data_IF_466968531282
#
_entry.id   IF_466968531282
#
_cell.length_a   1.000
_cell.length_b   1.000
_cell.length_c   1.000
_cell.angle_alpha   90.00
_cell.angle_beta   90.00
_cell.angle_gamma   90.00
#
_symmetry.space_group_name_H-M   'P 1'
#
loop_
_entity.id
_entity.type
_entity.pdbx_description
1 polymer ?
#
# COMPACT_ATOMS: atom_id res chain seq x y z
N UNK A 1 -1.53 10.38 6.50
CA UNK A 1 -0.64 9.62 5.66
C UNK A 1 -0.07 9.23 6.99
N UNK A 2 0.15 9.65 8.17
CA UNK A 2 0.21 8.91 10.08
C UNK A 2 -0.18 8.18 9.97
N UNK A 3 -1.81 7.85 9.78
CA UNK A 3 -2.62 6.76 9.59
C UNK A 3 -1.71 5.67 8.98
N UNK A 4 -2.09 6.08 7.42
CA UNK A 4 -1.35 4.81 6.54
C UNK A 4 0.21 4.60 6.88
N UNK A 5 0.70 4.84 7.56
CA UNK A 5 1.94 4.13 8.07
C UNK A 5 2.14 3.14 9.12
N UNK A 6 0.62 3.44 9.87
CA UNK A 6 0.35 2.72 10.87
C UNK A 6 -0.20 1.43 10.37
N UNK A 7 -0.99 1.04 9.34
CA UNK A 7 -1.44 0.28 8.82
C UNK A 7 -0.58 -0.70 7.46
N UNK A 8 0.52 -0.75 7.41
CA UNK A 8 1.73 -1.12 6.76
C UNK A 8 1.22 -2.77 6.89
N UNK A 9 1.02 -3.34 8.53
CA UNK A 9 0.84 -4.53 8.99
C UNK A 9 -0.61 -5.56 8.18
N UNK A 10 -1.29 -4.78 7.89
CA UNK A 10 -2.75 -4.83 7.24
C UNK A 10 -2.61 -5.25 5.91
N UNK A 11 -1.78 -4.21 4.94
CA UNK A 11 -1.74 -4.49 3.55
C UNK A 11 -0.83 -5.74 3.65
N UNK A 12 0.24 -5.88 4.09
CA UNK A 12 0.34 -7.60 4.01
C UNK A 12 -0.54 -8.85 4.20
N UNK A 13 -1.13 -8.13 5.21
CA UNK A 13 -2.38 -9.44 5.31
C UNK A 13 -3.46 -9.32 3.92
N UNK A 14 -3.50 -7.93 3.42
CA UNK A 14 -4.31 -8.04 2.42
C UNK A 14 -4.01 -8.82 1.36
N UNK A 15 -2.83 -8.37 0.82
CA UNK A 15 -2.16 -8.83 -0.27
C UNK A 15 -1.59 -10.38 -0.30
N UNK A 16 -1.69 -11.17 0.70
CA UNK A 16 -1.99 -12.35 1.03
C UNK A 16 -2.72 -12.95 1.19
N UNK A 17 -4.25 -12.23 1.32
CA UNK A 17 -5.66 -12.66 1.28
C UNK A 17 -5.70 -12.49 -0.52
N UNK A 18 -5.49 -11.56 -1.27
CA UNK A 18 -5.83 -11.31 -2.70
C UNK A 18 -4.79 -12.28 -3.23
N UNK A 19 -3.79 -12.83 -2.78
CA UNK A 19 -2.51 -14.25 -3.75
C UNK A 19 -3.13 -15.27 -3.06
N UNK A 20 -3.90 -15.48 -1.75
CA UNK A 20 -4.88 -17.04 -1.83
C UNK A 20 -5.90 -16.97 -2.67
N UNK A 21 -6.96 -15.96 -3.10
CA UNK A 21 -7.76 -15.99 -3.91
C UNK A 21 -7.24 -15.81 -5.26
N UNK A 22 -6.36 -15.26 -5.55
CA UNK A 22 -5.82 -15.15 -7.17
C UNK A 22 -5.44 -16.52 -7.57
N UNK A 23 -4.36 -17.04 -6.49
CA UNK A 23 -3.79 -18.75 -6.52
C UNK A 23 -4.57 -19.16 -5.37
N UNK A 24 -5.14 -20.71 -5.60
CA UNK A 24 -5.36 -20.83 -4.50
C UNK A 24 -4.46 -22.16 -4.33
N UNK A 25 -3.13 -22.25 -5.31
CA UNK A 25 -1.94 -23.27 -5.20
C UNK A 25 -1.67 -22.80 -3.58
N UNK A 26 -1.12 -23.97 -2.79
CA UNK A 26 -0.55 -24.11 -1.78
C UNK A 26 0.92 -24.05 -1.66
N UNK A 27 1.76 -23.37 -2.64
CA UNK A 27 2.84 -23.60 -3.22
C UNK A 27 3.26 -21.72 -2.73
N UNK A 28 4.53 -21.69 -1.90
CA UNK A 28 4.84 -21.11 -0.59
C UNK A 28 5.71 -19.95 -1.98
N UNK A 29 6.48 -20.82 -3.31
CA UNK A 29 7.09 -19.59 -3.70
C UNK A 29 6.58 -19.34 -4.91
N UNK A 30 5.45 -19.87 -5.49
CA UNK A 30 4.89 -19.28 -6.47
C UNK A 30 3.82 -18.24 -5.95
N UNK A 31 3.52 -18.36 -4.74
CA UNK A 31 2.55 -17.38 -4.00
C UNK A 31 3.41 -16.01 -3.87
N UNK A 32 4.82 -16.34 -2.97
CA UNK A 32 5.88 -14.76 -3.30
C UNK A 32 5.93 -14.53 -4.21
N UNK A 33 5.80 -14.71 -5.37
CA UNK A 33 6.47 -14.51 -6.70
C UNK A 33 5.02 -13.66 -7.11
N UNK A 34 3.61 -14.02 -6.90
CA UNK A 34 2.75 -13.10 -7.23
C UNK A 34 2.68 -12.26 -6.27
N UNK A 35 2.77 -12.47 -5.19
CA UNK A 35 2.92 -11.19 -3.94
C UNK A 35 3.85 -10.26 -4.12
N UNK A 36 5.03 -10.23 -4.66
CA UNK A 36 6.37 -9.13 -5.10
C UNK A 36 5.31 -8.72 -5.74
N UNK A 37 4.66 -8.54 -7.22
CA UNK A 37 3.86 -7.36 -7.48
C UNK A 37 3.44 -6.59 -7.00
N UNK A 38 2.26 -6.67 -6.22
CA UNK A 38 1.37 -6.73 -5.79
C UNK A 38 1.00 -5.76 -4.58
N UNK A 39 2.53 -6.21 -3.51
CA UNK A 39 3.28 -5.68 -2.85
C UNK A 39 4.10 -4.35 -3.65
N UNK A 40 4.97 -4.07 -4.31
CA UNK A 40 5.50 -3.35 -5.37
C UNK A 40 4.27 -2.48 -5.39
N UNK A 41 2.89 -2.78 -5.94
CA UNK A 41 1.41 -1.63 -6.53
C UNK A 41 0.87 -0.89 -5.09
N UNK A 42 1.10 -1.70 -4.30
CA UNK A 42 0.98 -1.20 -2.40
C UNK A 42 1.90 -0.02 -1.80
N UNK A 43 3.18 -0.35 -2.19
CA UNK A 43 4.05 0.85 -1.61
C UNK A 43 4.43 1.80 -2.65
N UNK A 44 3.41 1.96 -4.05
CA UNK A 44 3.73 2.61 -5.37
C UNK A 44 2.14 4.07 -4.37
N UNK A 45 1.30 3.23 -4.14
CA UNK A 45 -0.17 3.97 -3.88
C UNK A 45 -0.03 4.90 -2.17
N UNK A 46 1.29 4.06 -1.12
CA UNK A 46 1.65 4.83 -0.03
C UNK A 46 2.48 6.22 -0.59
N UNK A 47 2.72 5.75 -1.69
CA UNK A 47 3.83 6.99 -2.13
C UNK A 47 3.48 8.24 -2.28
N UNK A 48 2.64 7.46 -3.67
CA UNK A 48 1.59 8.16 -4.13
C UNK A 48 0.63 9.16 -2.98
N UNK A 49 -0.29 8.79 -2.38
CA UNK A 49 -0.63 8.98 -1.14
C UNK A 49 0.08 10.23 -0.44
N UNK A 50 1.35 10.41 0.12
CA UNK A 50 2.41 10.49 1.07
C UNK A 50 2.58 11.97 -0.19
N UNK A 51 2.33 11.68 -1.24
CA UNK A 51 3.17 12.76 -1.98
C UNK A 51 1.48 13.76 -1.78
N UNK A 52 0.29 13.39 -2.47
CA UNK A 52 -0.89 14.14 -2.38
C UNK A 52 -1.21 15.11 -0.68
N UNK A 53 -0.99 14.63 0.00
CA UNK A 53 -1.16 14.71 1.50
C UNK A 53 -0.11 15.90 1.31
N UNK A 54 1.37 15.66 1.16
CA UNK A 54 2.07 16.88 1.43
C UNK A 54 1.45 18.00 1.02
N UNK A 55 1.35 18.37 -0.59
CA UNK A 55 0.69 18.85 -1.43
C UNK A 55 -0.71 19.31 -0.45
N UNK A 56 -1.70 19.08 0.15
CA UNK A 56 -2.77 19.29 0.40
C UNK A 56 -2.20 19.96 2.07
N UNK A 57 -1.21 19.54 2.15
CA UNK A 57 -0.95 20.53 3.68
C UNK A 57 -0.58 21.86 3.48
N UNK A 58 0.61 21.84 2.40
CA UNK A 58 0.97 23.13 1.64
C UNK A 58 -0.03 24.27 1.53
N UNK A 59 -1.04 23.97 0.65
CA UNK A 59 -2.14 24.52 0.15
C UNK A 59 -3.19 24.87 1.30
N UNK A 60 -3.09 24.48 2.47
CA UNK A 60 -4.05 24.31 3.70
C UNK A 60 -3.25 25.78 4.44
N UNK A 61 -2.00 25.23 4.50
CA UNK A 61 -1.14 26.28 5.16
C UNK A 61 -1.59 27.61 4.33
N UNK A 62 -1.87 27.71 3.11
CA UNK A 62 -1.25 28.54 2.42
C UNK A 62 -2.51 29.78 2.19
N UNK A 63 -3.69 29.03 2.87
CA UNK A 63 -5.52 29.52 3.08
C UNK A 63 -5.54 30.22 4.29
N UNK A 64 -4.27 30.00 5.27
CA UNK A 64 -4.58 30.40 6.39
C UNK A 64 -3.34 31.75 6.90
N UNK A 65 -2.80 32.30 5.63
CA UNK A 65 -2.17 33.60 5.74
C UNK A 65 -2.86 34.70 4.69
#
# INVERSE_FOLDING_TARGET
VATLRKYRRHSVVVIFIIAAVVTPTPDPVTQLMMAVPLYVLFELAILAGARVERIKREAAAALEV
#
